data_IF_960492418304
#
_entry.id   IF_960492418304
#
_cell.length_a   1.000
_cell.length_b   1.000
_cell.length_c   1.000
_cell.angle_alpha   90.00
_cell.angle_beta   90.00
_cell.angle_gamma   90.00
#
_symmetry.space_group_name_H-M   'P 1'
#
loop_
_entity.id
_entity.type
_entity.pdbx_description
1 polymer ?
#
# COMPACT_ATOMS: atom_id res chain seq x y z
N UNK A 1 47.64 -67.86 -27.80
CA UNK A 1 45.88 -67.38 -27.70
C UNK A 1 45.85 -65.47 -27.65
N UNK A 2 46.06 -65.00 -28.08
CA UNK A 2 46.14 -63.74 -28.52
C UNK A 2 45.60 -62.35 -27.54
N UNK A 3 46.01 -61.88 -26.70
CA UNK A 3 45.17 -60.63 -26.10
C UNK A 3 44.95 -59.46 -26.76
N UNK A 4 43.54 -59.26 -27.55
CA UNK A 4 43.65 -58.09 -28.03
C UNK A 4 42.80 -56.63 -27.16
N UNK A 5 44.00 -55.80 -27.52
CA UNK A 5 43.69 -54.74 -26.99
C UNK A 5 42.83 -53.82 -27.75
N UNK A 6 41.55 -53.52 -27.09
CA UNK A 6 40.86 -52.40 -27.87
C UNK A 6 41.07 -50.99 -27.02
N UNK A 7 41.69 -50.03 -28.12
CA UNK A 7 41.70 -49.02 -28.01
C UNK A 7 40.53 -48.37 -28.27
N UNK A 8 39.69 -47.72 -27.19
CA UNK A 8 38.93 -47.18 -27.09
C UNK A 8 38.95 -45.78 -27.39
N UNK A 9 38.73 -44.94 -28.55
CA UNK A 9 38.87 -43.33 -28.62
C UNK A 9 37.84 -42.64 -27.80
N UNK A 10 38.99 -41.73 -26.96
CA UNK A 10 37.89 -41.24 -26.12
C UNK A 10 37.38 -39.28 -26.70
N UNK A 11 35.65 -39.51 -27.15
CA UNK A 11 35.75 -38.30 -27.45
C UNK A 11 35.75 -37.44 -26.45
N UNK A 12 36.19 -36.73 -26.29
CA UNK A 12 35.73 -35.50 -25.12
C UNK A 12 34.84 -34.67 -25.68
N UNK A 13 33.54 -34.62 -24.68
CA UNK A 13 32.88 -34.03 -24.88
C UNK A 13 33.06 -32.64 -24.39
N UNK A 14 32.34 -31.96 -25.53
CA UNK A 14 33.08 -29.83 -24.93
C UNK A 14 32.27 -29.82 -23.35
N UNK A 15 32.61 -29.15 -22.79
CA UNK A 15 32.95 -28.97 -21.41
C UNK A 15 30.93 -28.08 -21.74
N UNK A 16 29.97 -28.74 -20.83
CA UNK A 16 28.64 -28.16 -20.59
C UNK A 16 28.73 -26.83 -20.18
N UNK A 17 28.91 -25.68 -20.93
CA UNK A 17 28.30 -24.66 -20.49
C UNK A 17 27.16 -25.14 -19.11
N UNK A 18 27.24 -24.96 -17.97
CA UNK A 18 26.33 -24.84 -17.39
C UNK A 18 25.83 -23.45 -17.47
N UNK A 19 24.71 -23.51 -18.04
CA UNK A 19 23.60 -22.63 -17.99
C UNK A 19 23.19 -22.41 -16.72
N UNK A 20 23.18 -21.22 -16.07
CA UNK A 20 23.35 -20.80 -14.87
C UNK A 20 21.71 -20.48 -14.81
N UNK A 21 21.22 -21.64 -14.19
CA UNK A 21 20.07 -21.87 -13.77
C UNK A 21 19.10 -21.53 -13.00
N UNK A 22 18.64 -19.78 -13.78
CA UNK A 22 17.54 -19.71 -12.93
C UNK A 22 17.06 -19.54 -11.29
N UNK A 23 18.24 -19.21 -10.68
CA UNK A 23 18.02 -18.65 -9.01
C UNK A 23 17.40 -17.43 -9.16
N UNK A 24 16.69 -16.64 -9.76
CA UNK A 24 15.90 -15.92 -10.56
C UNK A 24 14.33 -15.80 -8.37
N UNK A 25 15.09 -15.70 -7.27
CA UNK A 25 14.14 -15.70 -6.48
C UNK A 25 12.86 -15.30 -6.08
N UNK A 26 11.74 -15.98 -7.05
CA UNK A 26 10.27 -15.28 -7.37
C UNK A 26 9.87 -14.71 -6.12
N UNK A 27 9.83 -13.51 -5.67
CA UNK A 27 9.60 -12.78 -4.66
C UNK A 27 7.71 -12.70 -5.27
N UNK A 28 7.37 -12.95 -4.54
CA UNK A 28 6.01 -12.96 -5.04
C UNK A 28 5.36 -11.23 -5.02
N UNK A 29 5.42 -11.24 -6.34
CA UNK A 29 4.98 -9.88 -7.01
C UNK A 29 3.40 -9.84 -6.89
N UNK A 30 2.57 -9.80 -5.96
CA UNK A 30 1.64 -9.66 -5.88
C UNK A 30 0.96 -8.17 -5.90
N UNK A 31 0.44 -7.80 -7.31
CA UNK A 31 0.42 -6.48 -7.24
C UNK A 31 -1.18 -6.56 -6.70
N UNK A 32 -0.91 -6.21 -5.21
CA UNK A 32 -2.27 -5.26 -4.52
C UNK A 32 -3.40 -4.08 -5.03
N UNK A 33 -3.93 -4.48 -5.94
CA UNK A 33 -5.32 -3.23 -6.35
C UNK A 33 -5.90 -3.75 -5.00
N UNK A 34 -6.41 -2.53 -4.77
CA UNK A 34 -7.11 -2.20 -3.92
C UNK A 34 -9.09 -2.83 -4.17
N UNK A 35 -9.52 -3.42 -3.40
CA UNK A 35 -11.13 -3.90 -3.75
C UNK A 35 -11.82 -2.21 -4.41
N UNK A 36 -12.32 -2.75 -5.71
CA UNK A 36 -12.75 -1.43 -6.69
C UNK A 36 -14.35 -1.41 -5.91
N UNK A 37 -14.85 -1.55 -4.32
CA UNK A 37 -16.22 -1.09 -4.21
C UNK A 37 -16.28 0.49 -4.19
N UNK A 38 -16.87 1.00 -5.06
CA UNK A 38 -16.65 2.44 -4.62
C UNK A 38 -17.58 3.50 -3.12
N UNK A 39 -16.27 4.21 -2.57
CA UNK A 39 -17.37 4.79 -1.47
C UNK A 39 -18.41 5.43 -1.62
N UNK A 40 -19.84 4.97 -0.75
CA UNK A 40 -20.79 5.49 -0.66
C UNK A 40 -20.93 7.30 -0.75
N UNK A 41 -21.10 7.81 -1.90
CA UNK A 41 -20.77 9.64 -1.57
C UNK A 41 -21.68 10.09 -0.39
N UNK A 42 -22.59 9.72 -0.25
CA UNK A 42 -23.60 10.37 1.02
C UNK A 42 -22.85 11.06 1.83
N UNK A 43 -22.00 10.47 3.03
CA UNK A 43 -21.13 10.93 3.89
C UNK A 43 -20.38 12.49 3.03
N UNK A 44 -19.59 12.14 2.33
CA UNK A 44 -18.83 13.53 1.46
C UNK A 44 -20.19 14.80 0.95
N UNK A 45 -20.98 14.44 0.97
CA UNK A 45 -22.21 15.38 0.22
C UNK A 45 -22.45 15.89 1.71
N UNK A 46 -23.08 14.80 2.55
CA UNK A 46 -22.97 15.83 3.69
C UNK A 46 -22.04 16.73 4.29
N UNK A 47 -21.10 15.98 4.26
CA UNK A 47 -20.28 16.92 4.93
C UNK A 47 -19.72 18.39 3.51
N UNK A 48 -19.87 18.41 2.56
CA UNK A 48 -19.68 19.55 1.54
C UNK A 48 -21.05 20.64 1.87
N UNK A 49 -22.19 19.63 2.31
CA UNK A 49 -23.74 20.69 2.32
C UNK A 49 -23.38 21.55 3.71
N UNK A 50 -22.55 21.06 4.58
CA UNK A 50 -22.12 21.67 6.21
C UNK A 50 -21.21 22.59 5.78
N UNK A 51 -20.19 22.67 4.69
CA UNK A 51 -18.94 23.75 4.44
C UNK A 51 -19.75 24.64 3.65
N UNK A 52 -20.74 24.68 2.98
CA UNK A 52 -21.70 25.49 1.83
C UNK A 52 -22.59 26.47 3.47
N UNK A 53 -22.83 25.97 4.51
CA UNK A 53 -23.71 26.31 5.55
C UNK A 53 -22.78 27.35 6.63
N UNK A 54 -21.63 26.92 6.82
CA UNK A 54 -20.65 27.32 7.29
C UNK A 54 -19.62 28.54 6.10
N UNK A 55 -19.92 29.01 5.21
CA UNK A 55 -19.85 29.92 4.48
C UNK A 55 -20.76 31.40 4.20
N UNK A 56 -21.91 30.41 4.07
CA UNK A 56 -23.11 31.16 4.03
C UNK A 56 -22.65 31.79 5.49
N UNK A 57 -22.68 31.65 6.74
CA UNK A 57 -22.81 32.48 7.99
C UNK A 57 -21.12 33.18 8.07
N UNK A 58 -20.81 32.70 7.30
CA UNK A 58 -18.95 33.66 7.20
C UNK A 58 -19.36 35.19 5.74
N UNK A 59 -20.30 35.24 5.64
CA UNK A 59 -20.83 36.33 4.33
C UNK A 59 -21.13 35.59 3.32
N UNK A 60 -21.26 34.67 2.93
CA UNK A 60 -21.29 34.40 1.15
C UNK A 60 -22.95 34.89 0.86
N UNK A 61 -22.72 34.95 -0.64
CA UNK A 61 -23.54 35.67 -0.68
C UNK A 61 -25.11 34.88 -1.69
N UNK A 62 -26.26 34.82 -1.39
CA UNK A 62 -27.04 33.67 -2.10
C UNK A 62 -26.48 33.21 -3.71
N UNK A 63 -26.16 34.08 -3.97
CA UNK A 63 -25.99 33.29 -5.76
C UNK A 63 -24.72 33.03 -5.67
N UNK A 64 -23.77 33.46 -5.06
CA UNK A 64 -22.56 32.60 -5.00
C UNK A 64 -22.65 31.36 -4.30
N UNK A 65 -23.90 31.09 -3.32
CA UNK A 65 -24.00 30.09 -2.04
C UNK A 65 -24.37 28.71 -3.26
N UNK A 66 -25.08 29.80 -4.48
CA UNK A 66 -25.72 28.86 -5.29
C UNK A 66 -24.74 27.82 -6.25
N UNK A 67 -23.64 28.82 -6.76
CA UNK A 67 -22.62 28.62 -7.31
C UNK A 67 -22.12 27.70 -7.10
N UNK A 68 -21.71 27.84 -5.57
CA UNK A 68 -21.01 26.84 -4.49
C UNK A 68 -21.13 25.65 -5.01
N UNK A 69 -22.60 25.22 -4.39
CA UNK A 69 -23.24 24.24 -4.17
C UNK A 69 -23.41 23.52 -5.65
N UNK A 70 -23.03 24.33 -6.66
CA UNK A 70 -23.36 23.40 -8.10
C UNK A 70 -22.14 22.95 -8.54
N UNK A 71 -20.81 23.36 -8.03
CA UNK A 71 -19.53 23.26 -8.34
C UNK A 71 -18.95 21.61 -6.82
N UNK A 72 -19.21 21.75 -5.99
CA UNK A 72 -19.41 20.68 -5.08
C UNK A 72 -20.03 19.40 -5.47
N UNK A 73 -21.64 20.08 -6.19
CA UNK A 73 -22.19 18.39 -6.35
C UNK A 73 -21.32 17.84 -7.47
N UNK A 74 -20.96 18.82 -8.81
CA UNK A 74 -20.30 18.29 -9.91
C UNK A 74 -18.94 17.77 -9.68
N UNK A 75 -18.63 18.06 -8.60
CA UNK A 75 -16.72 17.84 -8.53
C UNK A 75 -17.30 16.92 -7.04
N UNK A 76 -18.36 16.24 -6.76
CA UNK A 76 -18.12 15.15 -5.32
C UNK A 76 -17.41 13.80 -5.58
N UNK A 77 -17.22 13.50 -6.28
CA UNK A 77 -16.43 12.33 -6.44
C UNK A 77 -14.46 12.84 -6.55
N UNK A 78 -14.31 14.08 -6.47
CA UNK A 78 -13.00 14.66 -6.02
C UNK A 78 -12.68 14.58 -4.64
N UNK A 79 -13.86 14.39 -3.82
CA UNK A 79 -13.58 14.81 -2.15
C UNK A 79 -13.78 12.97 -1.81
N UNK A 80 -13.10 13.10 -0.54
CA UNK A 80 -13.06 11.82 0.47
C UNK A 80 -13.08 12.43 1.78
N UNK A 81 -13.88 11.82 3.01
CA UNK A 81 -14.08 11.72 4.01
C UNK A 81 -13.02 11.19 5.14
N UNK A 82 -12.92 9.85 4.10
CA UNK A 82 -11.49 8.49 5.24
C UNK A 82 -11.07 7.90 3.63
N UNK A 83 -10.42 7.24 3.65
CA UNK A 83 -9.69 6.34 2.99
C UNK A 83 -10.83 5.36 2.38
N UNK A 84 -10.71 5.71 0.69
CA UNK A 84 -11.77 5.52 -0.93
C UNK A 84 -11.06 4.07 -0.65
N UNK A 85 -12.29 3.01 -1.21
CA UNK A 85 -11.92 2.32 -2.19
C UNK A 85 -12.08 2.24 -3.79
N UNK A 86 -11.31 3.92 -3.79
CA UNK A 86 -11.50 4.04 -5.20
C UNK A 86 -10.39 3.06 -6.08
N UNK A 87 -11.00 3.44 -7.67
CA UNK A 87 -9.93 2.66 -8.51
C UNK A 87 -8.40 3.21 -8.77
N UNK A 88 -7.74 2.67 -8.66
CA UNK A 88 -6.27 3.24 -9.30
C UNK A 88 -6.56 3.63 -10.30
N UNK A 89 -5.39 4.64 -10.96
CA UNK A 89 -5.20 5.19 -11.28
C UNK A 89 -5.44 4.72 -13.06
N UNK A 90 -5.25 4.86 -14.01
CA UNK A 90 -5.06 3.69 -15.06
C UNK A 90 -3.75 3.63 -15.40
N UNK A 91 -2.93 3.34 -15.06
CA UNK A 91 -1.46 2.80 -14.69
C UNK A 91 -1.47 1.71 -15.14
N UNK A 92 -0.39 0.97 -15.07
CA UNK A 92 -0.06 -0.59 -14.84
C UNK A 92 0.67 -0.36 -13.35
N UNK A 93 0.63 -1.76 -12.56
CA UNK A 93 1.79 -1.75 -11.26
C UNK A 93 2.90 -1.36 -11.57
N UNK A 94 3.09 -0.60 -10.75
CA UNK A 94 4.58 -0.17 -9.97
C UNK A 94 5.45 -1.34 -9.90
N UNK A 95 6.21 -1.78 -10.42
CA UNK A 95 7.51 -2.87 -10.28
C UNK A 95 8.75 -2.58 -9.51
N UNK A 96 8.92 -2.91 -8.36
CA UNK A 96 9.62 -2.36 -7.64
C UNK A 96 11.52 -3.44 -7.88
N UNK A 97 12.51 -3.06 -8.36
CA UNK A 97 13.58 -3.44 -8.88
C UNK A 97 15.07 -3.15 -7.59
N UNK A 98 15.50 -4.44 -6.83
CA UNK A 98 16.41 -4.75 -6.60
C UNK A 98 17.30 -4.41 -6.87
N UNK A 99 18.33 -4.05 -6.69
CA UNK A 99 19.81 -4.06 -6.62
C UNK A 99 20.32 -5.74 -6.70
N UNK A 100 21.27 -5.85 -7.85
CA UNK A 100 21.69 -7.29 -7.87
C UNK A 100 22.16 -7.83 -6.14
N UNK A 101 21.79 -8.94 -5.71
CA UNK A 101 22.94 -9.41 -4.45
C UNK A 101 22.63 -8.67 -3.32
N UNK A 102 21.15 -8.18 -3.47
CA UNK A 102 20.76 -7.20 -2.18
C UNK A 102 20.14 -8.70 -1.28
N UNK A 103 20.69 -8.06 -0.02
CA UNK A 103 20.35 -9.30 1.12
C UNK A 103 19.14 -8.77 1.59
N UNK A 104 17.75 -9.63 1.73
CA UNK A 104 16.68 -9.58 2.78
C UNK A 104 17.02 -8.54 4.19
N UNK A 105 16.51 -7.82 4.77
CA UNK A 105 16.28 -6.81 6.12
C UNK A 105 15.16 -7.53 6.69
N UNK A 106 15.20 -7.88 7.98
CA UNK A 106 13.97 -8.10 8.84
C UNK A 106 14.12 -7.44 10.28
N UNK A 107 13.58 -6.33 10.19
CA UNK A 107 13.97 -5.72 11.42
C UNK A 107 13.08 -6.51 12.89
N UNK A 108 13.60 -6.40 13.83
CA UNK A 108 13.10 -7.31 15.23
C UNK A 108 12.04 -6.27 15.73
N UNK A 109 10.87 -7.14 15.91
CA UNK A 109 9.56 -6.37 16.65
C UNK A 109 10.61 -5.69 17.60
N UNK A 110 9.59 -4.45 17.80
CA UNK A 110 9.90 -2.89 18.86
C UNK A 110 8.43 -2.87 19.75
N UNK A 111 9.04 -2.79 20.67
CA UNK A 111 7.99 -2.36 22.03
C UNK A 111 7.38 -1.28 21.76
N UNK A 112 6.20 -0.93 22.06
CA UNK A 112 5.39 0.19 21.58
C UNK A 112 4.80 0.53 23.45
N UNK A 113 4.42 1.53 23.38
CA UNK A 113 3.52 2.09 24.12
C UNK A 113 2.04 1.99 23.69
N UNK A 114 1.34 1.51 25.02
CA UNK A 114 -0.25 1.02 25.38
C UNK A 114 -0.88 2.11 23.86
N UNK A 115 -0.88 3.00 24.47
CA UNK A 115 -1.50 4.31 23.38
C UNK A 115 -0.98 4.18 21.82
N UNK A 116 0.36 4.18 21.31
CA UNK A 116 1.11 3.81 19.86
C UNK A 116 0.47 2.81 19.66
N UNK A 117 0.51 1.46 20.59
CA UNK A 117 0.18 0.23 19.75
C UNK A 117 -0.99 0.30 19.37
N UNK A 118 -2.15 0.83 20.38
CA UNK A 118 -3.63 0.85 19.86
C UNK A 118 -3.96 1.80 18.42
N UNK A 119 -2.89 2.97 18.53
CA UNK A 119 -2.90 3.48 16.96
C UNK A 119 -2.49 3.02 15.88
N UNK A 120 -1.46 1.98 15.97
CA UNK A 120 -1.15 1.21 15.08
C UNK A 120 -1.89 -0.30 14.22
N UNK A 121 -2.57 -0.32 15.59
CA UNK A 121 -3.68 -1.57 15.26
C UNK A 121 -5.48 -0.95 14.61
N UNK A 122 -5.57 0.39 15.06
CA UNK A 122 -6.45 0.72 14.09
C UNK A 122 -6.56 1.39 13.25
N UNK A 123 -5.09 1.99 12.78
CA UNK A 123 -4.62 2.54 11.19
C UNK A 123 -4.22 1.34 10.41
N UNK A 124 -3.83 -0.08 10.54
CA UNK A 124 -3.47 -0.98 9.91
C UNK A 124 -4.85 -2.00 9.51
N UNK A 125 -5.44 -1.74 10.69
CA UNK A 125 -7.06 -2.12 10.18
C UNK A 125 -7.72 -1.59 9.35
N UNK A 126 -8.05 -0.49 9.49
CA UNK A 126 -8.38 0.67 8.23
C UNK A 126 -7.68 0.29 7.55
N UNK A 127 -5.99 0.04 7.31
CA UNK A 127 -5.52 0.30 5.69
C UNK A 127 -5.93 -1.26 5.29
N UNK A 128 -6.12 -2.29 6.06
CA UNK A 128 -6.79 -3.52 5.49
C UNK A 128 -8.02 -3.68 4.92
N UNK A 129 -9.07 -2.92 5.88
CA UNK A 129 -10.53 -2.78 5.12
C UNK A 129 -10.48 -2.07 3.86
N UNK A 130 -9.87 -1.21 3.57
CA UNK A 130 -9.65 -0.74 2.31
C UNK A 130 -8.68 -1.15 1.38
N UNK A 131 -8.45 -2.52 1.49
CA UNK A 131 -7.37 -3.22 0.82
C UNK A 131 -6.42 -2.81 0.10
N UNK A 132 -5.98 -1.52 1.54
CA UNK A 132 -4.21 -0.78 1.04
C UNK A 132 -3.34 -1.52 0.84
N UNK A 133 -3.06 -2.79 2.17
CA UNK A 133 -2.71 -3.22 2.53
C UNK A 133 -2.79 -4.67 2.72
N UNK A 134 -2.00 -5.82 2.36
CA UNK A 134 -2.44 -7.01 3.00
C UNK A 134 -1.42 -7.44 3.83
N UNK A 135 -2.10 -9.33 4.54
CA UNK A 135 -1.08 -10.06 5.17
C UNK A 135 -0.12 -10.78 4.24
N UNK A 136 1.10 -10.43 4.58
CA UNK A 136 2.24 -11.42 3.97
C UNK A 136 3.19 -12.15 4.57
N UNK A 137 2.61 -13.41 4.95
CA UNK A 137 3.29 -14.09 5.99
C UNK A 137 4.64 -14.69 5.91
N UNK A 138 4.45 -14.71 4.25
CA UNK A 138 6.44 -15.40 3.49
C UNK A 138 7.23 -13.78 3.36
N UNK A 139 7.10 -12.88 3.92
CA UNK A 139 7.84 -11.85 3.92
C UNK A 139 9.33 -12.36 4.00
N UNK A 140 9.96 -12.11 3.36
CA UNK A 140 11.50 -11.72 4.24
C UNK A 140 12.20 -10.80 4.51
N UNK A 141 11.55 -9.68 3.77
CA UNK A 141 11.36 -7.98 4.11
C UNK A 141 10.47 -7.34 5.30
N UNK A 142 11.25 -6.97 6.19
CA UNK A 142 10.71 -5.79 7.40
C UNK A 142 11.03 -4.90 7.65
N UNK A 143 10.61 -3.75 7.96
CA UNK A 143 11.33 -2.33 8.38
C UNK A 143 10.03 -2.33 9.69
N UNK A 144 10.72 -1.58 10.84
CA UNK A 144 9.94 -1.25 11.83
C UNK A 144 9.68 0.05 11.57
N UNK A 145 8.00 0.25 12.16
CA UNK A 145 7.12 1.19 12.04
C UNK A 145 7.96 2.39 12.81
N UNK A 146 7.81 3.64 12.41
CA UNK A 146 7.85 4.87 13.63
C UNK A 146 6.67 5.60 13.59
N UNK A 147 6.30 5.92 14.70
CA UNK A 147 5.01 6.58 14.93
C UNK A 147 5.58 7.73 14.84
N UNK A 148 5.11 8.74 14.51
CA UNK A 148 5.07 10.24 14.40
C UNK A 148 3.78 11.35 14.78
N UNK A 149 4.23 12.10 16.01
CA UNK A 149 3.09 12.42 16.52
C UNK A 149 2.78 13.59 15.56
N UNK A 150 1.48 13.92 15.14
CA UNK A 150 0.89 15.17 14.29
C UNK A 150 0.45 16.45 15.26
N UNK A 151 0.12 17.70 15.40
CA UNK A 151 -0.12 18.63 16.08
C UNK A 151 -1.90 18.35 15.56
N UNK A 152 -2.41 18.06 14.75
CA UNK A 152 -4.08 17.94 14.45
C UNK A 152 -4.22 16.70 15.32
N UNK A 153 -3.79 15.69 15.29
CA UNK A 153 -4.14 14.38 16.04
C UNK A 153 -4.37 14.38 17.39
N UNK A 154 -4.01 15.61 18.90
CA UNK A 154 -4.47 15.84 19.64
C UNK A 154 -5.58 16.16 19.86
N UNK A 155 -6.41 15.90 18.87
CA UNK A 155 -8.12 16.21 19.01
C UNK A 155 -8.61 14.71 18.97
N UNK A 156 -7.83 14.25 19.09
CA UNK A 156 -8.62 12.64 19.13
C UNK A 156 -9.18 12.10 20.88
N UNK A 157 -11.05 12.43 21.15
CA UNK A 157 -11.41 12.27 22.33
C UNK A 157 -10.95 11.30 23.00
N UNK A 158 -10.34 9.71 22.38
CA UNK A 158 -10.41 8.69 23.16
C UNK A 158 -9.15 9.15 23.70
N UNK A 159 -8.16 9.81 23.97
CA UNK A 159 -6.97 9.58 24.49
C UNK A 159 -7.04 10.13 25.55
N UNK A 160 -7.15 9.07 26.95
CA UNK A 160 -7.19 9.82 28.07
C UNK A 160 -5.44 10.58 28.43
N UNK A 161 -5.58 11.95 28.84
CA UNK A 161 -4.78 12.04 29.51
C UNK A 161 -4.08 11.65 30.68
N UNK A 162 -2.98 11.14 30.49
CA UNK A 162 -2.26 11.20 31.98
C UNK A 162 -1.23 12.19 32.10
#
# INVERSE_FOLDING_TARGET
MQRVCRLQAATRDPPEVEADVDTVERHEMRAVVPNMCPTSLNDVIRFLEKKVEVAEKMGLTLDDRAKLRTILRVRVDCFRVDFGNDPPVRVGPMQVRLKAGAPPVRAQPRRYFPGDRAFLDRHTAALLAHGLVFKNHRSRWASAPRIVRKREQETDPRRIRE
#
